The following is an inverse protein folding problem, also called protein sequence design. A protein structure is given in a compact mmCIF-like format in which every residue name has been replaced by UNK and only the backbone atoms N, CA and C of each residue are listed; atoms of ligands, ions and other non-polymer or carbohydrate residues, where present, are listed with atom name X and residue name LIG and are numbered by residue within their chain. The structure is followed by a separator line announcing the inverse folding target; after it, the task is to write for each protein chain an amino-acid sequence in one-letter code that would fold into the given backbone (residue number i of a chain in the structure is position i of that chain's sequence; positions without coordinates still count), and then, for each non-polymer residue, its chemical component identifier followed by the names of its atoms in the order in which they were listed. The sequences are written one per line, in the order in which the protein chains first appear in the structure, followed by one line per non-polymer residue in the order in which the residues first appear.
data_IF_448299852306
#
_entry.id   IF_448299852306
#
_cell.length_a   1.000
_cell.length_b   1.000
_cell.length_c   1.000
_cell.angle_alpha   90.00
_cell.angle_beta   90.00
_cell.angle_gamma   90.00
#
_symmetry.space_group_name_H-M   'P 1'
#
loop_
_entity.id
_entity.type
_entity.pdbx_description
1 polymer ?
#
# COMPACT_ATOMS: atom_id res chain seq x y z
N UNK A 1 3.04 -107.05 15.64
CA UNK A 1 2.96 -105.66 15.19
C UNK A 1 2.48 -104.76 15.94
N UNK A 2 3.39 -103.73 16.25
CA UNK A 2 2.93 -102.61 17.08
C UNK A 2 3.13 -101.39 16.30
N UNK A 3 2.32 -100.64 16.53
CA UNK A 3 1.78 -99.30 15.67
C UNK A 3 2.15 -98.11 17.23
N UNK A 4 3.32 -97.14 17.20
CA UNK A 4 3.52 -95.92 17.95
C UNK A 4 3.35 -95.16 16.92
N UNK A 5 2.29 -94.17 17.99
CA UNK A 5 1.27 -93.44 17.67
C UNK A 5 2.49 -92.12 18.48
N UNK A 6 3.39 -91.33 17.69
CA UNK A 6 3.82 -90.16 17.95
C UNK A 6 3.22 -88.63 18.24
N UNK A 7 2.70 -88.09 19.44
CA UNK A 7 2.26 -87.20 19.36
C UNK A 7 2.89 -85.94 19.18
N UNK A 8 2.87 -84.85 18.33
CA UNK A 8 3.53 -83.75 18.19
C UNK A 8 3.01 -82.81 18.94
N UNK A 9 3.56 -81.87 19.90
CA UNK A 9 2.91 -80.86 20.62
C UNK A 9 3.02 -79.54 19.89
N UNK A 10 2.70 -79.13 19.66
CA UNK A 10 2.65 -77.94 18.88
C UNK A 10 2.40 -76.99 19.97
N UNK A 11 3.82 -75.87 20.10
CA UNK A 11 3.50 -74.84 21.01
C UNK A 11 3.33 -73.62 20.30
N UNK A 12 2.28 -73.19 20.41
CA UNK A 12 1.93 -71.68 19.95
C UNK A 12 2.63 -70.72 20.65
N UNK A 13 3.44 -69.78 19.96
CA UNK A 13 4.42 -68.59 20.87
C UNK A 13 3.54 -66.93 20.07
N UNK A 14 2.31 -67.14 20.98
CA UNK A 14 1.98 -65.68 21.26
C UNK A 14 3.15 -64.45 21.11
N UNK A 15 2.91 -64.02 20.11
CA UNK A 15 4.21 -62.30 20.42
C UNK A 15 3.24 -61.01 20.94
N UNK A 16 3.46 -60.73 22.02
CA UNK A 16 2.37 -59.46 22.27
C UNK A 16 3.23 -58.52 21.85
N UNK A 17 2.55 -58.00 20.46
CA UNK A 17 3.44 -56.48 20.32
C UNK A 17 2.47 -55.44 21.15
N UNK A 18 3.50 -54.64 21.79
CA UNK A 18 3.34 -53.25 22.66
C UNK A 18 2.33 -52.15 21.83
N UNK A 19 1.90 -51.95 21.70
CA UNK A 19 0.59 -50.84 21.50
C UNK A 19 1.38 -49.51 21.48
N UNK A 20 2.51 -49.10 21.03
CA UNK A 20 2.68 -47.77 21.32
C UNK A 20 1.69 -46.72 20.51
N UNK A 21 0.59 -46.14 21.73
CA UNK A 21 0.24 -45.46 21.69
C UNK A 21 1.01 -44.05 20.94
N UNK A 22 0.80 -43.52 19.80
CA UNK A 22 1.61 -41.95 19.40
C UNK A 22 0.54 -40.98 19.95
N UNK A 23 0.98 -40.00 20.79
CA UNK A 23 0.40 -38.81 21.48
C UNK A 23 0.23 -38.15 20.54
N UNK A 24 -0.40 -38.07 19.63
CA UNK A 24 -0.57 -36.99 18.48
C UNK A 24 -0.96 -35.37 19.31
N UNK A 25 0.19 -34.93 19.57
CA UNK A 25 -0.19 -33.39 20.21
C UNK A 25 -0.49 -32.32 19.34
N UNK A 26 -2.16 -31.78 19.33
CA UNK A 26 -2.03 -31.02 18.49
C UNK A 26 -1.28 -29.72 18.10
N UNK A 27 -1.14 -29.87 16.69
CA UNK A 27 -0.06 -28.72 16.68
C UNK A 27 -0.95 -27.51 16.35
N UNK A 28 -0.85 -26.38 17.44
CA UNK A 28 -1.70 -25.31 17.53
C UNK A 28 -1.19 -24.96 16.34
N UNK A 29 -2.35 -24.33 15.55
CA UNK A 29 -2.77 -23.22 14.21
C UNK A 29 -1.61 -22.11 14.68
N UNK A 30 -0.63 -21.73 14.72
CA UNK A 30 -0.13 -20.40 14.06
C UNK A 30 -1.09 -20.17 14.03
N UNK A 31 -1.66 -18.19 14.89
CA UNK A 31 -2.51 -17.74 14.94
C UNK A 31 -2.04 -17.22 13.90
N UNK A 32 -3.03 -16.79 12.56
CA UNK A 32 -2.88 -15.95 11.61
C UNK A 32 -1.59 -14.44 11.96
N UNK A 33 -0.93 -13.82 11.88
CA UNK A 33 -0.33 -12.72 12.52
C UNK A 33 -1.15 -11.21 12.02
N UNK A 34 -1.29 -10.86 13.82
CA UNK A 34 -2.43 -10.08 13.70
C UNK A 34 -1.67 -8.86 12.41
N UNK A 35 -3.12 -8.61 12.05
CA UNK A 35 -3.15 -7.56 10.47
C UNK A 35 -2.61 -6.24 10.97
N UNK A 36 -1.97 -5.37 10.10
CA UNK A 36 -1.92 -4.36 10.19
C UNK A 36 -2.80 -3.16 10.22
N UNK A 37 -3.67 -2.32 11.42
CA UNK A 37 -4.29 -1.16 11.02
C UNK A 37 -3.90 0.33 9.69
N UNK A 38 -4.22 0.23 8.72
CA UNK A 38 -4.15 1.27 7.82
C UNK A 38 -5.02 2.37 7.82
N UNK A 39 -4.84 3.37 7.35
CA UNK A 39 -5.38 4.00 6.33
C UNK A 39 -4.60 4.91 4.90
N UNK A 40 -5.35 4.92 4.02
CA UNK A 40 -4.41 4.86 3.22
C UNK A 40 -4.98 6.44 2.42
N UNK A 41 -3.94 7.64 2.37
CA UNK A 41 -4.47 8.76 1.87
C UNK A 41 -3.63 8.99 0.35
N UNK A 42 -4.62 9.20 -0.72
CA UNK A 42 -4.41 8.91 -2.21
C UNK A 42 -4.92 10.19 -3.22
N UNK A 43 -4.42 10.16 -4.04
CA UNK A 43 -4.67 11.34 -4.97
C UNK A 43 -4.99 10.30 -6.35
N UNK A 44 -5.40 9.51 -6.39
CA UNK A 44 -5.67 8.46 -7.32
C UNK A 44 -6.43 8.67 -8.37
N UNK A 45 -6.20 8.63 -9.45
CA UNK A 45 -6.96 9.07 -10.90
C UNK A 45 -6.50 9.67 -11.99
N UNK A 46 -5.03 10.16 -11.52
CA UNK A 46 -4.55 10.86 -12.72
C UNK A 46 -3.35 10.00 -13.26
N UNK A 47 -2.05 10.15 -12.08
CA UNK A 47 -0.92 8.74 -12.38
C UNK A 47 -1.59 7.71 -12.08
N UNK A 48 -0.81 6.31 -12.49
CA UNK A 48 -1.65 5.13 -12.32
C UNK A 48 -1.28 4.59 -11.57
N UNK A 49 -0.29 4.42 -10.70
CA UNK A 49 0.44 3.87 -9.34
C UNK A 49 -0.50 4.05 -8.59
N UNK A 50 -0.83 4.91 -7.73
CA UNK A 50 -2.30 5.34 -7.30
C UNK A 50 -3.22 4.04 -7.20
N UNK A 51 -3.53 3.95 -8.57
CA UNK A 51 -4.67 2.14 -8.54
C UNK A 51 -3.79 1.33 -8.10
N UNK A 52 -2.96 1.31 -8.91
CA UNK A 52 -2.05 0.13 -8.31
C UNK A 52 -1.35 -0.44 -6.77
N UNK A 53 -1.08 0.41 -6.66
CA UNK A 53 -0.99 0.54 -5.01
C UNK A 53 -1.99 0.44 -4.10
N UNK A 54 -3.14 0.70 -4.46
CA UNK A 54 -4.81 0.87 -3.48
C UNK A 54 -4.56 -0.75 -4.31
N UNK A 55 -4.81 -1.24 -5.62
CA UNK A 55 -4.91 -2.49 -5.51
C UNK A 55 -3.89 -3.47 -4.94
N UNK A 56 -2.52 -3.43 -4.48
CA UNK A 56 -1.89 -4.20 -3.99
C UNK A 56 -2.68 -4.14 -2.28
N UNK A 57 -2.62 -2.78 -1.80
CA UNK A 57 -2.97 -2.99 -0.33
C UNK A 57 -4.44 -3.93 -0.58
N UNK A 58 -5.60 -3.83 -1.25
CA UNK A 58 -6.46 -4.59 -1.26
C UNK A 58 -6.32 -6.03 -1.23
N UNK A 59 -5.00 -6.81 -2.40
CA UNK A 59 -4.42 -8.06 -2.04
C UNK A 59 -3.71 -8.34 -0.93
N UNK A 60 -3.66 -7.54 0.24
CA UNK A 60 -2.71 -8.02 0.98
C UNK A 60 -3.40 -7.89 2.29
N UNK A 61 -3.31 -9.13 2.39
CA UNK A 61 -4.33 -10.18 4.39
C UNK A 61 -3.64 -9.33 5.15
N UNK A 62 -2.30 -9.29 5.51
CA UNK A 62 -1.31 -8.21 6.22
C UNK A 62 -2.11 -7.20 6.87
N UNK A 63 -3.17 -6.32 5.83
CA UNK A 63 -3.48 -5.18 6.54
C UNK A 63 -4.76 -5.17 6.34
N UNK A 64 -5.63 -4.49 7.81
CA UNK A 64 -7.08 -3.91 7.81
C UNK A 64 -7.13 -2.78 7.37
N UNK A 65 -7.61 -2.32 6.63
CA UNK A 65 -7.33 -1.19 5.84
C UNK A 65 -9.26 -0.94 6.53
N UNK A 66 -8.56 0.40 7.43
CA UNK A 66 -10.06 1.20 8.15
C UNK A 66 -10.58 2.09 7.25
N UNK A 67 -9.95 2.46 6.61
CA UNK A 67 -10.48 3.42 5.37
C UNK A 67 -9.62 4.37 4.23
N UNK A 68 -9.86 4.58 3.30
CA UNK A 68 -9.25 5.19 2.01
C UNK A 68 -9.60 6.94 1.75
N UNK A 69 -8.79 7.52 1.88
CA UNK A 69 -8.88 8.66 1.91
C UNK A 69 -8.55 9.46 0.53
N UNK A 70 -10.09 10.25 0.33
CA UNK A 70 -9.06 11.18 -1.50
C UNK A 70 -8.41 11.99 -0.86
N UNK A 71 -7.38 12.78 -1.87
CA UNK A 71 -6.73 13.91 -1.78
C UNK A 71 -6.25 14.56 -2.73
N UNK A 72 -6.14 16.01 -2.98
CA UNK A 72 -5.69 16.38 -3.83
C UNK A 72 -6.58 16.75 -5.15
N UNK A 73 -6.63 17.56 -5.70
CA UNK A 73 -7.68 18.09 -6.81
C UNK A 73 -9.13 17.57 -6.91
N UNK A 74 -10.06 17.25 -7.44
CA UNK A 74 -11.05 17.04 -6.86
C UNK A 74 -11.26 16.11 -6.53
N UNK A 75 -11.20 15.88 -5.38
CA UNK A 75 -11.31 14.94 -4.06
C UNK A 75 -12.56 14.14 -4.07
N UNK A 76 -13.98 15.02 -4.55
CA UNK A 76 -15.02 14.00 -4.80
C UNK A 76 -15.07 13.31 -5.84
N UNK A 77 -14.40 13.38 -6.81
CA UNK A 77 -14.66 12.60 -7.65
C UNK A 77 -13.63 11.75 -7.71
N UNK A 78 -12.82 11.64 -6.87
CA UNK A 78 -11.48 10.69 -6.69
C UNK A 78 -12.54 9.54 -5.59
N UNK A 79 -12.90 9.96 -4.82
CA UNK A 79 -14.05 9.35 -3.87
C UNK A 79 -14.25 8.47 -4.77
N UNK A 80 -15.59 8.71 -5.56
CA UNK A 80 -16.25 8.24 -6.57
C UNK A 80 -15.38 7.14 -7.23
N UNK A 81 -14.23 7.29 -7.91
CA UNK A 81 -13.05 6.27 -8.13
C UNK A 81 -12.98 5.03 -7.38
N UNK A 82 -12.77 5.71 -5.77
CA UNK A 82 -12.34 4.67 -4.78
C UNK A 82 -14.02 3.64 -4.69
N UNK A 83 -14.65 4.40 -4.55
CA UNK A 83 -16.07 3.65 -4.06
C UNK A 83 -16.31 3.05 -5.20
N UNK A 84 -16.70 2.88 -6.85
CA UNK A 84 -16.20 2.21 -7.79
C UNK A 84 -15.09 0.87 -7.60
N UNK A 85 -14.02 1.09 -7.33
CA UNK A 85 -12.94 0.47 -7.35
C UNK A 85 -13.25 -0.84 -6.35
N UNK A 86 -13.69 -0.47 -4.71
CA UNK A 86 -13.95 -1.18 -4.02
C UNK A 86 -15.43 -1.84 -4.41
N UNK A 87 -16.80 -1.08 -5.05
CA UNK A 87 -17.83 -2.15 -5.29
C UNK A 87 -17.39 -3.07 -6.54
N UNK A 88 -16.27 -2.92 -7.07
CA UNK A 88 -15.95 -3.67 -8.40
C UNK A 88 -15.49 -5.19 -7.63
N UNK A 89 -14.60 -4.94 -6.91
CA UNK A 89 -13.51 -6.24 -5.90
C UNK A 89 -14.28 -6.05 -4.71
N UNK A 90 -15.34 -6.15 -4.72
CA UNK A 90 -15.99 -6.50 -3.39
C UNK A 90 -15.61 -6.21 -1.83
N UNK A 91 -15.03 -4.78 -1.67
CA UNK A 91 -14.59 -4.28 -0.91
C UNK A 91 -15.42 -3.51 -0.21
N UNK A 92 -17.17 -3.25 -0.45
CA UNK A 92 -17.72 -1.95 0.15
C UNK A 92 -17.35 -1.80 1.82
N UNK A 93 -17.28 -2.98 2.54
CA UNK A 93 -16.86 -2.52 4.02
C UNK A 93 -15.72 -1.68 4.41
N UNK A 94 -14.86 -1.71 3.41
CA UNK A 94 -13.86 -0.17 3.79
C UNK A 94 -14.77 1.39 3.12
N UNK A 95 -14.69 2.10 4.38
CA UNK A 95 -15.03 3.57 4.10
C UNK A 95 -14.20 4.07 3.07
N UNK A 96 -14.62 5.38 2.70
CA UNK A 96 -14.39 6.10 1.62
C UNK A 96 -14.46 7.70 2.24
N UNK A 97 -13.64 8.48 2.30
CA UNK A 97 -13.40 9.84 3.30
C UNK A 97 -12.80 10.97 1.98
N UNK A 98 -13.56 11.70 1.98
CA UNK A 98 -13.32 12.82 1.48
C UNK A 98 -12.41 13.92 1.60
N UNK A 99 -11.13 14.09 1.16
CA UNK A 99 -9.95 15.26 1.63
C UNK A 99 -10.51 16.78 0.72
N UNK A 100 -9.41 17.38 1.49
CA UNK A 100 -9.50 19.15 1.21
C UNK A 100 -9.45 18.91 -0.30
N UNK A 101 -10.16 19.60 -1.10
CA UNK A 101 -10.20 19.93 -2.65
C UNK A 101 -8.86 21.03 -2.76
N UNK A 102 -7.91 20.69 -3.32
CA UNK A 102 -6.63 22.05 -3.64
C UNK A 102 -6.18 21.58 -4.59
N UNK A 103 -6.15 22.29 -5.70
CA UNK A 103 -5.62 22.64 -7.01
C UNK A 103 -4.34 23.19 -7.19
N UNK A 104 -3.35 22.58 -7.97
CA UNK A 104 -2.01 23.44 -8.56
C UNK A 104 -3.02 24.35 -9.79
N UNK A 105 -2.48 25.57 -9.94
CA UNK A 105 -3.14 26.68 -10.84
C UNK A 105 -3.40 26.50 -12.19
N UNK A 106 -4.57 26.19 -13.08
CA UNK A 106 -4.36 25.81 -14.10
C UNK A 106 -4.35 23.81 -14.51
N UNK A 107 -4.95 23.08 -13.30
CA UNK A 107 -4.47 21.63 -13.23
C UNK A 107 -6.06 21.77 -14.24
N UNK A 108 -5.84 20.78 -14.71
CA UNK A 108 -7.02 20.18 -15.85
C UNK A 108 -7.83 18.88 -15.20
N UNK A 109 -8.75 18.37 -15.43
CA UNK A 109 -9.18 17.03 -15.00
C UNK A 109 -8.31 15.91 -15.17
N UNK A 110 -8.03 14.79 -13.88
CA UNK A 110 -7.45 14.09 -14.05
C UNK A 110 -8.00 12.72 -15.18
N UNK A 111 -6.61 12.03 -15.48
CA UNK A 111 -6.77 11.18 -17.08
C UNK A 111 -7.81 10.30 -16.64
N UNK A 112 -8.48 9.57 -15.62
CA UNK A 112 -9.38 8.32 -15.40
C UNK A 112 -10.65 8.74 -14.95
N UNK A 113 -10.85 10.57 -15.02
CA UNK A 113 -11.86 11.01 -14.48
C UNK A 113 -13.29 10.15 -14.88
N UNK A 114 -13.15 9.66 -16.73
CA UNK A 114 -14.29 9.71 -16.73
C UNK A 114 -14.53 8.19 -16.58
N UNK A 115 -13.96 7.38 -16.17
CA UNK A 115 -13.72 6.38 -15.24
C UNK A 115 -14.48 6.58 -13.82
N UNK A 116 -14.00 7.24 -13.28
CA UNK A 116 -14.60 7.70 -11.97
C UNK A 116 -16.05 7.91 -12.13
N UNK A 117 -16.65 9.26 -12.87
CA UNK A 117 -17.47 9.58 -13.33
C UNK A 117 -18.81 8.82 -13.60
N UNK A 118 -18.53 7.91 -13.69
CA UNK A 118 -19.44 6.48 -13.96
C UNK A 118 -20.44 6.12 -12.65
N UNK A 119 -19.47 6.02 -11.72
CA UNK A 119 -20.14 5.64 -9.90
C UNK A 119 -20.75 6.71 -9.45
N UNK A 120 -21.97 6.29 -9.29
CA UNK A 120 -22.91 7.45 -8.67
C UNK A 120 -22.66 8.17 -7.73
N UNK A 121 -22.62 10.04 -7.36
CA UNK A 121 -22.49 10.41 -6.41
C UNK A 121 -22.65 10.00 -5.20
N UNK A 122 -22.16 9.82 -3.96
CA UNK A 122 -23.09 9.77 -2.79
C UNK A 122 -21.45 10.78 -1.49
N UNK A 123 -22.54 10.75 0.18
CA UNK A 123 -22.55 11.27 0.43
C UNK A 123 -20.64 10.82 1.14
N UNK A 124 -19.68 11.51 1.54
CA UNK A 124 -18.52 10.82 2.33
C UNK A 124 -18.44 11.81 3.72
N UNK A 125 -17.92 11.04 4.62
CA UNK A 125 -17.60 12.17 5.65
C UNK A 125 -16.10 12.79 5.30
N UNK A 126 -15.89 14.00 5.90
CA UNK A 126 -14.21 14.61 5.90
C UNK A 126 -13.53 13.58 6.20
N UNK A 127 -12.19 13.91 5.18
CA UNK A 127 -10.94 12.78 5.53
C UNK A 127 -10.17 12.78 6.50
N UNK A 128 -10.16 14.36 7.34
CA UNK A 128 -9.46 14.99 8.50
C UNK A 128 -10.74 14.80 9.86
N UNK A 129 -11.51 14.55 9.77
CA UNK A 129 -12.45 14.18 10.77
C UNK A 129 -12.60 12.57 11.17
N UNK A 130 -12.53 11.96 9.80
CA UNK A 130 -12.13 10.53 9.78
C UNK A 130 -10.62 10.02 10.17
N UNK A 131 -9.94 10.41 9.81
CA UNK A 131 -8.48 9.85 10.54
C UNK A 131 -8.60 10.73 11.82
N UNK A 132 -9.00 11.49 12.38
CA UNK A 132 -8.90 11.49 13.85
C UNK A 132 -9.87 10.92 14.90
N UNK A 133 -10.84 10.70 14.04
CA UNK A 133 -11.94 9.66 14.81
C UNK A 133 -11.07 8.19 14.83
N UNK A 134 -10.58 7.92 14.01
CA UNK A 134 -9.92 6.27 14.17
C UNK A 134 -8.55 6.27 14.75
N UNK A 135 -7.90 7.46 14.79
CA UNK A 135 -6.94 7.34 15.43
C UNK A 135 -6.95 7.48 17.12
N UNK A 136 -8.12 8.09 17.38
CA UNK A 136 -8.87 8.63 19.22
C UNK A 136 -9.48 7.11 18.96
N UNK A 137 -9.66 6.37 17.97
CA UNK A 137 -10.57 4.80 18.28
C UNK A 137 -9.19 4.04 18.70
N UNK A 138 -7.94 3.74 17.80
CA UNK A 138 -6.87 2.72 18.09
C UNK A 138 -5.58 3.89 18.49
N UNK A 139 -5.43 4.22 19.44
CA UNK A 139 -4.36 5.25 19.26
C UNK A 139 -2.97 4.11 19.51
N UNK A 140 -1.84 4.14 18.79
CA UNK A 140 -0.88 3.76 18.70
C UNK A 140 -0.71 2.35 18.05
N UNK A 141 -1.96 2.64 17.45
CA UNK A 141 -1.97 1.04 16.65
C UNK A 141 -1.90 1.34 14.86
N UNK A 142 -2.42 2.57 14.34
CA UNK A 142 -2.83 3.28 13.10
C UNK A 142 -1.34 3.08 12.07
N UNK A 143 -1.29 2.76 11.51
CA UNK A 143 -0.34 3.03 10.18
C UNK A 143 -0.94 3.85 9.11
N UNK A 144 -1.13 5.28 8.76
CA UNK A 144 -1.10 6.08 8.16
C UNK A 144 -0.28 6.24 6.64
N UNK A 145 -0.99 5.76 5.65
CA UNK A 145 -0.15 5.52 3.95
C UNK A 145 -0.60 7.07 3.77
N UNK A 146 0.76 7.37 3.20
CA UNK A 146 0.51 9.10 2.15
C UNK A 146 0.65 9.03 0.95
N UNK A 147 0.31 8.67 0.26
CA UNK A 147 0.32 8.60 -1.57
C UNK A 147 -0.17 9.40 -2.40
N UNK A 148 0.29 10.95 -1.88
CA UNK A 148 -0.65 11.79 -1.93
C UNK A 148 -0.23 13.24 -1.72
N UNK A 149 -0.28 14.26 -2.28
CA UNK A 149 0.33 15.48 -1.99
C UNK A 149 -0.78 16.06 -0.28
N UNK A 150 0.08 15.92 1.26
CA UNK A 150 0.31 15.92 2.30
C UNK A 150 -0.62 16.81 2.83
N UNK A 151 -1.83 17.30 2.21
CA UNK A 151 -2.92 18.37 2.55
C UNK A 151 -3.51 17.81 3.72
N UNK A 152 -4.25 16.97 3.42
CA UNK A 152 -5.18 16.31 4.47
C UNK A 152 -4.04 15.91 5.90
N UNK A 153 -3.13 15.32 5.63
CA UNK A 153 -1.97 15.21 6.96
C UNK A 153 -1.31 16.72 8.05
N UNK A 154 -1.39 17.25 7.06
CA UNK A 154 -1.20 18.65 7.85
C UNK A 154 -2.42 19.69 8.22
N UNK A 155 -3.26 19.51 7.82
CA UNK A 155 -4.93 19.57 8.31
C UNK A 155 -5.32 19.36 9.45
N UNK A 156 -5.00 17.70 9.58
CA UNK A 156 -5.10 16.89 10.58
C UNK A 156 -3.98 17.11 12.03
N UNK A 157 -2.71 17.07 11.77
CA UNK A 157 -1.87 18.09 12.49
C UNK A 157 -2.50 19.23 13.07
N UNK A 158 -2.68 20.44 12.51
CA UNK A 158 -3.53 21.60 13.02
C UNK A 158 -4.29 21.51 13.30
N UNK A 159 -5.31 20.71 13.04
CA UNK A 159 -6.55 20.54 14.08
C UNK A 159 -6.67 20.16 15.11
N UNK A 160 -5.95 18.57 15.44
CA UNK A 160 -5.93 18.08 16.63
C UNK A 160 -4.22 17.39 16.71
N UNK A 161 -3.24 18.47 16.85
CA UNK A 161 -1.62 17.69 16.86
C UNK A 161 -1.65 16.20 18.36
N UNK A 162 -2.19 16.70 19.01
CA UNK A 162 -2.79 15.37 20.06
C UNK A 162 -2.87 14.24 19.85
N UNK A 163 -4.11 14.12 19.04
CA UNK A 163 -4.47 13.15 18.47
C UNK A 163 -3.71 12.73 17.63
N UNK A 164 -3.36 13.70 16.70
CA UNK A 164 -2.33 13.01 15.31
C UNK A 164 -1.29 12.09 15.98
N UNK A 165 -0.58 12.46 16.89
CA UNK A 165 1.13 12.09 17.94
C UNK A 165 0.54 10.75 17.78
N UNK A 166 -0.87 10.16 18.11
CA UNK A 166 -1.48 8.99 18.98
C UNK A 166 -1.04 7.81 17.39
N UNK A 167 -0.75 8.47 16.39
CA UNK A 167 -0.50 7.02 15.07
C UNK A 167 0.91 6.53 15.54
N UNK A 168 0.59 5.44 15.21
CA UNK A 168 1.82 4.06 15.13
C UNK A 168 3.17 4.93 14.45
N UNK A 169 2.29 5.14 13.15
CA UNK A 169 4.08 5.84 12.02
C UNK A 169 3.06 6.29 11.08
N UNK A 170 3.93 6.65 10.25
CA UNK A 170 3.66 7.37 8.91
C UNK A 170 4.15 6.75 8.10
N UNK A 171 3.57 6.14 6.78
CA UNK A 171 4.88 5.89 5.79
C UNK A 171 4.67 6.66 4.71
N UNK A 172 5.06 7.37 4.20
CA UNK A 172 4.88 8.36 2.95
C UNK A 172 5.49 8.13 1.35
N UNK A 173 5.21 7.58 0.22
CA UNK A 173 6.10 8.26 -0.91
C UNK A 173 6.02 10.10 -0.86
N UNK A 174 7.02 10.28 -1.23
CA UNK A 174 7.40 11.80 -1.72
C UNK A 174 8.88 12.11 -1.12
N UNK A 175 9.39 13.00 -1.86
CA UNK A 175 10.58 13.78 -1.39
C UNK A 175 11.64 12.63 -2.37
N UNK A 176 12.64 13.65 -2.55
CA UNK A 176 13.65 13.33 -3.35
C UNK A 176 15.06 13.86 -2.64
N UNK A 177 16.05 12.98 -2.07
CA UNK A 177 17.15 12.95 -1.33
C UNK A 177 18.56 13.09 -2.23
N UNK A 178 18.71 12.41 -3.05
CA UNK A 178 19.95 12.23 -4.12
C UNK A 178 19.47 12.58 -5.40
N UNK A 179 18.20 11.78 -5.56
CA UNK A 179 17.92 11.13 -7.13
C UNK A 179 17.24 11.97 -7.75
N UNK A 180 16.86 12.79 -8.64
CA UNK A 180 15.49 13.44 -8.88
C UNK A 180 14.59 12.41 -10.06
N UNK A 181 13.23 13.34 -10.70
CA UNK A 181 12.87 12.41 -11.94
C UNK A 181 13.91 12.09 -13.19
N UNK A 182 13.94 10.85 -13.92
CA UNK A 182 14.25 10.76 -15.09
C UNK A 182 15.32 9.15 -15.23
N UNK A 183 16.09 9.13 -15.73
CA UNK A 183 17.14 8.28 -15.92
C UNK A 183 18.10 8.29 -14.71
N UNK A 184 17.49 7.21 -14.10
CA UNK A 184 18.23 7.24 -12.25
C UNK A 184 19.56 6.70 -12.44
N UNK A 185 20.23 6.21 -13.20
CA UNK A 185 21.60 5.46 -13.88
C UNK A 185 22.26 7.14 -14.31
N UNK A 186 21.44 8.11 -14.47
CA UNK A 186 22.21 9.04 -15.52
C UNK A 186 23.17 9.76 -14.06
N UNK A 187 24.25 10.09 -14.81
CA UNK A 187 25.19 10.54 -13.68
C UNK A 187 25.59 11.70 -13.64
N UNK A 188 24.06 12.81 -13.96
CA UNK A 188 23.36 14.09 -13.61
C UNK A 188 22.16 13.95 -13.01
N UNK A 189 21.56 12.95 -13.09
CA UNK A 189 20.52 13.08 -11.68
C UNK A 189 20.77 13.45 -10.38
N UNK A 190 19.52 14.72 -10.20
CA UNK A 190 19.80 15.28 -9.53
C UNK A 190 18.64 15.87 -8.38
N UNK A 191 18.18 16.00 -7.36
CA UNK A 191 17.11 16.23 -6.93
C UNK A 191 16.39 17.19 -7.29
N UNK A 192 15.05 16.41 -7.18
CA UNK A 192 13.71 17.47 -7.42
C UNK A 192 12.91 18.07 -6.70
N UNK A 193 12.51 18.61 -6.68
CA UNK A 193 11.01 19.03 -5.89
C UNK A 193 10.03 18.09 -6.54
N UNK A 194 9.70 16.73 -5.21
CA UNK A 194 9.15 15.47 -5.65
C UNK A 194 7.41 16.00 -5.70
N UNK A 195 6.85 15.74 -7.03
CA UNK A 195 5.25 15.89 -6.66
C UNK A 195 4.34 16.25 -5.14
N UNK A 196 4.48 15.25 -4.77
CA UNK A 196 3.60 15.07 -2.91
C UNK A 196 3.89 15.50 -2.51
N UNK A 197 5.62 15.89 -2.27
CA UNK A 197 5.79 16.78 -1.43
C UNK A 197 5.90 18.76 -1.99
N UNK A 198 6.06 19.17 -3.43
CA UNK A 198 6.21 20.23 -3.80
C UNK A 198 4.82 21.43 -3.80
N UNK A 199 3.79 19.87 -3.81
CA UNK A 199 1.85 20.61 -3.96
C UNK A 199 1.67 21.00 -3.03
N UNK A 200 2.40 20.93 -1.38
CA UNK A 200 1.62 21.20 -0.66
C UNK A 200 2.84 21.36 0.96
N UNK A 201 4.04 21.97 0.26
CA UNK A 201 5.54 22.17 1.12
C UNK A 201 5.25 22.86 2.57
N UNK A 202 3.97 23.37 2.67
CA UNK A 202 3.55 23.44 4.10
C UNK A 202 2.99 22.38 4.68
N UNK A 203 2.67 21.44 4.12
CA UNK A 203 1.52 20.59 4.70
C UNK A 203 2.74 18.95 5.07
N UNK A 204 3.90 19.16 4.20
CA UNK A 204 5.25 18.21 4.03
C UNK A 204 5.92 18.91 5.25
N UNK A 205 6.00 20.08 5.50
CA UNK A 205 7.16 20.75 6.87
C UNK A 205 6.24 20.39 8.22
N UNK A 206 4.63 20.37 7.95
CA UNK A 206 4.32 19.68 9.32
C UNK A 206 4.46 18.35 9.70
N UNK A 207 4.33 17.58 8.94
CA UNK A 207 4.25 16.13 8.82
C UNK A 207 6.00 15.68 9.19
N UNK A 208 6.97 16.31 8.10
CA UNK A 208 8.17 15.96 9.08
C UNK A 208 8.49 16.50 10.23
N UNK A 209 8.33 17.29 10.85
CA UNK A 209 7.80 18.28 12.27
C UNK A 209 7.06 16.77 13.37
N UNK A 210 6.36 16.36 12.94
CA UNK A 210 4.86 16.30 13.63
C UNK A 210 5.53 15.34 14.92
N UNK A 211 6.56 14.65 14.55
CA UNK A 211 7.01 14.27 15.62
C UNK A 211 6.22 12.44 16.10
N UNK A 212 5.38 11.95 15.00
CA UNK A 212 5.04 10.54 15.13
C UNK A 212 6.13 10.30 14.31
N UNK A 213 6.64 8.92 13.94
CA UNK A 213 7.57 7.87 13.22
C UNK A 213 6.95 8.48 11.81
N UNK A 214 7.99 8.61 11.23
CA UNK A 214 8.03 8.62 9.29
C UNK A 214 8.64 8.32 8.54
N UNK A 215 8.57 7.69 8.04
CA UNK A 215 9.17 6.58 7.16
C UNK A 215 9.21 7.07 5.35
N UNK A 216 9.78 7.21 5.19
CA UNK A 216 10.01 8.42 3.64
C UNK A 216 10.29 6.95 2.33
N UNK A 217 9.66 6.96 1.62
CA UNK A 217 10.14 6.50 -0.10
C UNK A 217 10.02 7.30 -0.84
N UNK A 218 11.33 7.85 -1.61
CA UNK A 218 11.41 9.01 -2.20
C UNK A 218 11.87 8.33 -3.62
N UNK A 219 11.56 10.12 -4.54
CA UNK A 219 12.62 8.86 -6.17
C UNK A 219 14.01 8.34 -5.62
N UNK A 220 14.49 8.39 -5.03
CA UNK A 220 15.79 7.98 -4.69
C UNK A 220 15.47 5.55 -4.77
N UNK A 221 14.68 5.64 -4.54
CA UNK A 221 13.60 3.93 -4.14
C UNK A 221 12.71 3.52 -5.03
N UNK A 222 12.15 4.42 -5.50
CA UNK A 222 10.41 4.50 -5.90
C UNK A 222 10.52 4.17 -7.49
N UNK A 223 11.18 4.40 -8.08
CA UNK A 223 11.22 4.29 -9.74
C UNK A 223 11.52 3.14 -10.69
N UNK A 224 10.56 1.99 -10.16
CA UNK A 224 9.84 1.09 -10.57
C UNK A 224 9.30 0.88 -11.45
N UNK A 225 9.53 0.58 -12.97
CA UNK A 225 9.20 0.08 -14.08
C UNK A 225 8.26 -1.04 -14.33
N UNK A 226 6.98 -0.82 -14.02
CA UNK A 226 6.24 -2.15 -14.78
C UNK A 226 5.78 -1.90 -16.62
N UNK A 227 7.13 -2.41 -16.81
CA UNK A 227 7.24 -2.67 -18.31
C UNK A 227 6.13 -3.66 -19.00
N UNK A 228 6.28 -3.84 -20.21
CA UNK A 228 5.07 -4.68 -21.01
C UNK A 228 5.09 -5.86 -20.81
N UNK A 229 6.00 -7.04 -20.38
CA UNK A 229 5.93 -8.18 -20.12
C UNK A 229 4.95 -8.30 -18.69
N UNK A 230 5.29 -7.33 -17.95
CA UNK A 230 4.64 -7.69 -16.13
C UNK A 230 3.07 -6.90 -16.42
N UNK A 231 3.14 -5.95 -17.42
CA UNK A 231 1.72 -5.47 -18.04
C UNK A 231 1.13 -6.61 -18.11
N UNK A 232 1.34 -7.48 -19.37
CA UNK A 232 0.69 -8.32 -19.89
C UNK A 232 0.53 -9.44 -18.98
N UNK A 233 1.39 -9.95 -18.17
CA UNK A 233 1.17 -11.03 -16.84
C UNK A 233 -0.14 -10.52 -16.14
N UNK A 234 -0.11 -9.17 -15.87
CA UNK A 234 -1.16 -8.84 -14.88
C UNK A 234 -3.06 -8.39 -15.35
N UNK A 235 -2.58 -8.32 -16.45
CA UNK A 235 -3.98 -8.17 -17.31
C UNK A 235 -4.42 -8.94 -18.07
N UNK A 236 -4.02 -10.31 -18.11
CA UNK A 236 -3.86 -11.34 -18.75
C UNK A 236 -4.77 -11.69 -17.48
N UNK A 237 -5.00 -12.21 -15.98
CA UNK A 237 -5.19 -12.79 -14.93
C UNK A 237 -6.61 -12.54 -14.82
N UNK A 238 -7.23 -11.45 -15.63
CA UNK A 238 -8.93 -11.05 -15.49
C UNK A 238 -9.53 -11.50 -14.47
N UNK A 239 -9.07 -10.73 -13.57
CA UNK A 239 -10.03 -10.54 -11.83
C UNK A 239 -10.96 -9.47 -12.15
N UNK A 240 -11.75 -9.22 -11.47
CA UNK A 240 -12.65 -7.95 -11.15
C UNK A 240 -11.31 -6.57 -11.30
N UNK A 241 -10.38 -6.63 -10.23
CA UNK A 241 -9.39 -5.85 -10.28
C UNK A 241 -8.30 -5.76 -11.06
N UNK A 242 -8.45 -6.70 -11.56
CA UNK A 242 -6.75 -6.28 -12.92
C UNK A 242 -7.69 -6.42 -14.33
N UNK A 243 -8.77 -6.55 -14.61
CA UNK A 243 -10.07 -5.60 -15.65
C UNK A 243 -10.16 -4.24 -15.22
N UNK A 244 -10.00 -3.62 -13.81
CA UNK A 244 -10.83 -2.02 -13.72
C UNK A 244 -8.51 -1.57 -14.33
N UNK A 245 -7.76 -2.07 -13.38
CA UNK A 245 -6.60 -1.81 -13.64
C UNK A 245 -6.04 -1.46 -15.32
N UNK A 246 -6.73 -2.89 -16.35
CA UNK A 246 -6.36 -2.64 -17.69
C UNK A 246 -6.82 -1.07 -18.00
N UNK A 247 -8.32 -1.37 -17.45
CA UNK A 247 -9.10 0.10 -17.94
C UNK A 247 -8.86 1.81 -18.00
N UNK A 248 -8.44 1.41 -16.73
CA UNK A 248 -7.34 2.90 -15.93
C UNK A 248 -6.00 2.86 -16.72
N UNK A 249 -5.78 1.90 -16.93
CA UNK A 249 -3.78 1.84 -17.91
C UNK A 249 -4.64 2.44 -18.49
N UNK A 250 -5.54 2.01 -19.51
CA UNK A 250 -5.52 2.60 -21.18
C UNK A 250 -5.74 4.29 -20.57
N UNK A 251 -6.51 4.61 -19.94
CA UNK A 251 -6.97 5.95 -19.91
C UNK A 251 -5.68 6.90 -19.54
N UNK A 252 -4.89 6.17 -19.00
CA UNK A 252 -3.67 7.17 -18.65
C UNK A 252 -2.96 6.98 -19.57
N UNK A 253 -2.70 6.07 -20.54
CA UNK A 253 -1.71 5.95 -21.66
C UNK A 253 -2.24 7.36 -22.56
N UNK A 254 -3.68 7.38 -22.66
CA UNK A 254 -4.30 8.55 -23.73
C UNK A 254 -4.21 9.96 -23.09
N UNK A 255 -4.02 9.99 -21.72
CA UNK A 255 -3.70 11.10 -21.18
C UNK A 255 -2.09 11.64 -21.03
N UNK A 256 -1.33 10.68 -20.55
CA UNK A 256 0.03 10.84 -20.36
C UNK A 256 0.47 10.93 -21.49
N UNK A 257 0.47 10.00 -22.83
CA UNK A 257 1.18 9.36 -23.43
C UNK A 257 2.60 9.02 -23.47
N UNK A 258 2.59 7.62 -22.13
CA UNK A 258 3.57 7.10 -22.10
C UNK A 258 2.67 5.77 -21.94
N UNK A 259 3.72 5.29 -22.33
CA UNK A 259 3.24 3.05 -22.36
C UNK A 259 3.70 2.47 -20.67
N UNK A 260 4.63 2.78 -20.12
CA UNK A 260 5.71 2.50 -19.00
C UNK A 260 5.36 2.84 -18.02
N UNK A 261 4.32 2.96 -17.26
CA UNK A 261 3.90 3.32 -16.14
C UNK A 261 5.46 2.93 -14.61
N UNK A 262 5.81 4.07 -13.68
CA UNK A 262 6.56 4.09 -12.64
C UNK A 262 5.75 3.60 -11.18
N UNK A 263 5.91 2.76 -10.67
CA UNK A 263 5.31 2.25 -9.26
C UNK A 263 5.87 2.91 -8.37
N UNK A 264 5.50 4.57 -8.39
CA UNK A 264 6.54 5.26 -7.22
C UNK A 264 5.47 4.88 -5.81
N UNK A 265 4.00 4.79 -5.88
CA UNK A 265 3.44 4.63 -4.68
C UNK A 265 3.49 3.00 -4.09
N UNK A 266 3.40 2.05 -5.23
CA UNK A 266 3.22 1.10 -4.49
C UNK A 266 4.67 0.60 -3.43
N UNK A 267 5.51 1.25 -3.42
CA UNK A 267 6.91 0.99 -2.79
C UNK A 267 6.77 1.21 -1.62
N UNK A 268 5.72 2.59 -1.00
CA UNK A 268 5.45 2.76 0.42
C UNK A 268 4.24 1.87 1.07
N UNK A 269 3.01 1.09 0.21
CA UNK A 269 2.25 0.33 0.16
C UNK A 269 3.41 -1.03 0.53
N UNK A 270 4.37 -1.09 -0.25
CA UNK A 270 4.97 -2.46 -0.08
C UNK A 270 5.82 -2.87 1.38
N UNK A 271 6.24 -1.31 1.60
CA UNK A 271 7.07 -1.19 2.73
C UNK A 271 6.10 -1.18 3.98
N UNK A 272 4.83 -0.98 4.05
CA UNK A 272 3.98 -0.65 5.03
C UNK A 272 3.81 -2.73 5.62
N UNK A 273 3.89 -3.52 4.32
CA UNK A 273 3.71 -4.99 4.62
C UNK A 273 5.10 -5.31 4.97
N UNK A 274 5.75 -5.15 4.16
CA UNK A 274 7.35 -6.09 4.30
C UNK A 274 8.47 -5.07 4.61
N UNK A 275 8.79 -4.33 5.84
CA UNK A 275 10.14 -3.41 5.26
C UNK A 275 11.06 -3.74 5.03
N UNK A 276 11.33 -4.96 4.91
CA UNK A 276 12.53 -5.86 4.11
C UNK A 276 13.04 -5.14 2.51
N UNK A 277 12.04 -5.07 1.81
CA UNK A 277 11.19 -4.60 0.32
C UNK A 277 12.31 -3.33 0.12
N UNK A 278 12.42 -2.04 1.32
CA UNK A 278 13.05 -0.95 1.27
C UNK A 278 13.20 -0.50 2.37
N UNK A 279 14.72 -0.96 2.83
CA UNK A 279 15.43 -0.70 4.06
C UNK A 279 15.39 0.55 3.88
N UNK A 280 15.97 0.73 5.69
CA UNK A 280 15.59 2.82 5.77
C UNK A 280 16.88 3.43 6.66
N UNK A 281 17.13 3.95 6.66
CA UNK A 281 17.82 4.88 7.21
C UNK A 281 18.21 5.98 7.81
N UNK A 282 18.01 5.93 9.42
CA UNK A 282 17.68 7.39 9.72
C UNK A 282 17.97 8.70 9.22
N UNK A 283 17.53 9.60 9.03
CA UNK A 283 18.22 10.93 8.30
C UNK A 283 17.00 11.92 9.21
N UNK A 284 17.99 13.26 9.07
CA UNK A 284 16.85 14.70 9.43
C UNK A 284 17.14 15.56 7.70
N UNK A 285 15.89 15.49 8.00
CA UNK A 285 15.08 15.76 6.14
C UNK A 285 14.40 17.55 6.54
N UNK A 286 14.95 18.36 6.18
CA UNK A 286 14.47 19.80 5.70
C UNK A 286 13.48 19.92 4.41
N UNK A 287 12.29 20.37 4.69
CA UNK A 287 11.40 20.38 3.23
C UNK A 287 11.61 22.00 3.43
N UNK A 288 12.20 22.26 1.93
CA UNK A 288 12.13 24.15 1.89
C UNK A 288 10.39 24.42 0.89
N UNK A 289 11.19 25.97 1.01
CA UNK A 289 9.57 26.48 0.72
C UNK A 289 9.35 25.72 -1.07
N UNK A 290 9.95 25.58 -1.60
CA UNK A 290 9.92 24.77 -3.24
C UNK A 290 9.32 23.35 -3.10
N UNK A 291 9.69 22.42 -1.86
CA UNK A 291 9.26 21.48 -2.02
C UNK A 291 10.02 20.46 -2.00
N UNK A 292 11.85 21.10 -1.91
CA UNK A 292 13.22 19.94 -2.01
C UNK A 292 13.18 19.93 -0.64
N UNK A 293 13.37 17.99 -0.39
CA UNK A 293 14.05 17.19 1.00
C UNK A 293 14.94 17.64 0.60
N UNK A 294 15.83 17.78 1.92
CA UNK A 294 17.26 18.20 2.12
C UNK A 294 17.30 17.41 2.62
N UNK A 295 18.64 16.34 2.92
CA UNK A 295 19.54 15.79 4.37
C UNK A 295 20.00 17.09 5.09
N UNK A 296 20.09 17.32 6.39
CA UNK A 296 20.99 18.21 7.12
C UNK A 296 21.51 17.40 8.46
N UNK A 297 23.10 18.11 8.92
CA UNK A 297 22.77 17.51 10.07
C UNK A 297 21.96 17.74 11.38
N UNK A 298 21.79 16.74 12.43
CA UNK A 298 21.19 16.62 13.25
C UNK A 298 20.48 15.43 13.65
N UNK A 299 19.63 15.44 15.02
CA UNK A 299 18.85 14.70 15.57
C UNK A 299 17.83 13.97 14.30
N UNK A 300 17.61 12.83 13.91
CA UNK A 300 16.65 12.00 12.74
C UNK A 300 15.31 12.73 13.03
N UNK A 301 14.81 13.04 12.37
CA UNK A 301 13.05 13.38 12.41
C UNK A 301 12.47 11.80 11.09
N UNK A 302 13.08 11.64 10.62
CA UNK A 302 13.08 10.38 9.19
C UNK A 302 13.61 9.18 9.56
N UNK A 303 12.67 7.88 9.04
CA UNK A 303 13.90 6.88 8.39
C UNK A 303 13.34 6.88 6.42
N UNK A 304 14.65 7.06 6.07
CA UNK A 304 14.18 7.36 4.49
C UNK A 304 14.92 5.62 3.61
N UNK A 305 14.14 5.46 3.08
CA UNK A 305 14.69 4.21 2.04
C UNK A 305 15.30 5.06 0.71
N UNK A 306 16.72 4.85 0.62
CA UNK A 306 17.41 5.41 -0.70
C UNK A 306 17.70 4.76 -1.99
N UNK A 307 17.07 3.15 -1.47
CA UNK A 307 17.38 2.03 -2.62
C UNK A 307 16.42 0.96 -1.90
N UNK A 308 15.37 0.32 -3.05
CA UNK A 308 15.22 -0.82 -3.33
C UNK A 308 15.60 -1.90 -4.50
N UNK A 309 15.45 -3.09 -3.66
CA UNK A 309 15.82 -3.89 -4.71
C UNK A 309 14.16 -4.29 -5.83
N UNK A 310 14.86 -4.21 -7.24
CA UNK A 310 13.58 -4.14 -7.96
C UNK A 310 13.10 -5.45 -8.59
N UNK A 311 14.19 -6.84 -7.98
CA UNK A 311 13.85 -8.04 -8.11
C UNK A 311 12.90 -8.44 -7.05
N UNK A 312 13.52 -7.96 -6.22
CA UNK A 312 12.41 -8.40 -4.62
C UNK A 312 11.43 -7.97 -4.42
N UNK A 313 11.64 -6.33 -5.66
CA UNK A 313 9.72 -5.82 -4.72
C UNK A 313 8.97 -6.66 -6.16
N UNK A 314 9.29 -6.45 -7.25
CA UNK A 314 8.57 -7.18 -8.50
C UNK A 314 8.05 -9.12 -8.04
N UNK A 315 9.19 -9.62 -7.30
CA UNK A 315 8.63 -10.62 -7.15
C UNK A 315 7.36 -10.88 -6.11
N UNK A 316 7.09 -9.89 -5.17
CA UNK A 316 6.17 -9.62 -4.03
C UNK A 316 5.18 -8.96 -4.63
N UNK A 317 4.95 -8.32 -5.14
CA UNK A 317 4.41 -7.11 -6.19
C UNK A 317 3.13 -7.80 -7.06
N UNK A 318 4.13 -8.78 -8.05
CA UNK A 318 2.95 -9.54 -9.32
C UNK A 318 2.58 -10.79 -8.67
N UNK A 319 3.39 -11.24 -7.57
CA UNK A 319 2.44 -12.28 -6.64
C UNK A 319 1.33 -12.06 -5.85
N UNK A 320 1.54 -11.09 -5.14
CA UNK A 320 0.33 -10.06 -4.37
C UNK A 320 -1.01 -10.00 -5.32
N UNK A 321 -0.61 -9.42 -6.52
CA UNK A 321 -1.73 -8.80 -7.74
C UNK A 321 -2.14 -10.16 -8.80
N UNK A 322 -1.52 -11.34 -8.23
CA UNK A 322 -1.68 -12.00 -9.40
C UNK A 322 -2.72 -13.30 -8.89
N UNK A 323 -2.26 -13.48 -7.56
CA UNK A 323 -2.96 -14.91 -6.53
C UNK A 323 -4.39 -13.67 -5.82
N UNK A 324 -4.24 -12.47 -5.96
CA UNK A 324 -5.68 -12.08 -5.47
C UNK A 324 -6.73 -12.84 -5.75
N UNK A 325 -8.00 -12.98 -4.88
CA UNK A 325 -9.75 -13.29 -5.62
C UNK A 325 -10.49 -12.51 -5.06
N UNK A 326 -10.02 -11.33 -5.21
CA UNK A 326 -10.85 -9.99 -4.81
C UNK A 326 -12.32 -10.32 -6.12
N UNK A 327 -13.37 -10.30 -5.54
CA UNK A 327 -14.38 -10.16 -6.48
C UNK A 327 -15.78 -9.70 -5.64
N UNK A 328 -16.31 -9.05 -6.23
CA UNK A 328 -17.62 -8.22 -6.28
C UNK A 328 -18.64 -8.20 -7.28
N UNK A 329 -19.29 -7.51 -7.16
CA UNK A 329 -20.50 -7.21 -8.24
C UNK A 329 -21.24 -5.66 -8.19
N UNK A 330 -20.56 -4.55 -8.44
CA UNK A 330 -21.52 -3.43 -8.39
C UNK A 330 -22.71 -4.02 -9.53
N UNK A 331 -23.52 -3.25 -9.41
CA UNK A 331 -25.03 -2.98 -9.71
C UNK A 331 -24.35 -1.82 -10.84
N UNK A 332 -24.48 -2.43 -12.26
CA UNK A 332 -23.91 -1.84 -13.49
C UNK A 332 -25.02 -0.86 -13.79
#
# INVERSE_FOLDING_TARGET
MSFSVRMRLVVRLVLLLPLVGAIVSPAMAAGAPAQQMVIIDTDIGDDFDDALAVGLALSSPELKILGITSAWGDTALRARMLDRLLCDVGRTDIPVAVGIEKHAPGQAAFTQARWAARQPARTHQAAVDFMLEQIRRYPGEITLIGIAPLTNLGAAIERDPATFKKLKRIVIMGGSIHRGYGDVYAPNNRPDAEYNIAMDAVAAKQVFNSGVPLYVMPLDATQHKLDEVKRQLLFTESTNLTDDLSLLYLQWVAGFHQQTPTLYDDVAVAYAIDPALCPVSPMRIEVDDKGFTRPVPGAANSFVCLSSDSDKFFNFYMARLMQQRLAGSCPR
#
